data_IF_994871443431
#
_entry.id   IF_994871443431
#
_cell.length_a   1.000
_cell.length_b   1.000
_cell.length_c   1.000
_cell.angle_alpha   90.00
_cell.angle_beta   90.00
_cell.angle_gamma   90.00
#
_symmetry.space_group_name_H-M   'P 1'
#
loop_
_entity.id
_entity.type
_entity.pdbx_description
1 polymer ?
#
# COMPACT_ATOMS: atom_id res chain seq x y z
N UNK A 1 20.70 10.84 4.23
CA UNK A 1 21.37 9.30 3.45
C UNK A 1 22.53 9.84 3.97
N UNK A 2 23.67 8.57 4.47
CA UNK A 2 24.53 8.34 5.06
C UNK A 2 25.83 8.43 4.20
N UNK A 3 25.67 7.87 2.83
CA UNK A 3 26.71 7.99 1.69
C UNK A 3 27.13 9.40 1.27
N UNK A 4 27.94 10.37 1.73
CA UNK A 4 28.72 11.01 1.68
C UNK A 4 28.98 11.22 0.12
N UNK A 5 29.07 12.36 -0.32
CA UNK A 5 29.86 12.85 -1.88
C UNK A 5 29.02 12.72 -2.94
N UNK A 6 29.40 14.19 -3.82
CA UNK A 6 28.98 14.31 -5.61
C UNK A 6 29.83 13.61 -6.49
N UNK A 7 30.91 13.14 -6.05
CA UNK A 7 31.71 11.93 -7.13
C UNK A 7 31.36 10.53 -7.60
N UNK A 8 31.83 10.25 -8.64
CA UNK A 8 31.23 9.30 -9.26
C UNK A 8 31.49 8.08 -8.08
N UNK A 9 32.30 8.25 -7.55
CA UNK A 9 32.19 6.56 -6.58
C UNK A 9 31.38 6.48 -5.86
N UNK A 10 31.02 7.77 -4.63
CA UNK A 10 29.72 7.46 -3.81
C UNK A 10 28.83 7.61 -4.43
N UNK A 11 28.70 8.06 -5.97
CA UNK A 11 27.41 7.49 -6.66
C UNK A 11 26.95 6.34 -6.69
N UNK A 12 28.01 5.86 -7.18
CA UNK A 12 27.85 4.19 -7.37
C UNK A 12 27.80 3.37 -6.58
N UNK A 13 28.53 3.83 -5.24
CA UNK A 13 28.03 3.24 -4.02
C UNK A 13 26.84 3.56 -3.58
N UNK A 14 26.29 4.76 -3.73
CA UNK A 14 24.62 4.79 -3.23
C UNK A 14 23.43 4.26 -4.01
N UNK A 15 23.88 3.97 -5.45
CA UNK A 15 23.63 3.44 -6.23
C UNK A 15 23.50 1.53 -6.45
N UNK A 16 24.37 1.36 -6.00
CA UNK A 16 24.64 -0.33 -5.86
C UNK A 16 24.07 -0.94 -4.28
N UNK A 17 24.29 0.27 -3.47
CA UNK A 17 23.17 -0.10 -2.50
C UNK A 17 21.68 -0.85 -2.42
N UNK A 18 21.36 0.40 -3.13
CA UNK A 18 19.82 0.26 -3.28
C UNK A 18 19.59 -0.76 -4.96
N UNK A 19 20.26 -1.37 -5.23
CA UNK A 19 20.67 -2.16 -6.44
C UNK A 19 20.30 -3.47 -5.66
N UNK A 20 21.35 -3.61 -4.55
CA UNK A 20 21.41 -5.14 -3.99
C UNK A 20 19.68 -5.29 -3.52
N UNK A 21 19.53 -3.88 -2.40
CA UNK A 21 18.65 -3.85 -1.73
C UNK A 21 17.12 -4.42 -2.57
N UNK A 22 17.21 -3.51 -3.80
CA UNK A 22 16.31 -4.55 -4.55
C UNK A 22 16.27 -5.72 -5.12
N UNK A 23 17.42 -5.98 -5.35
CA UNK A 23 17.75 -7.32 -5.87
C UNK A 23 17.11 -8.48 -5.36
N UNK A 24 17.86 -8.18 -3.86
CA UNK A 24 17.25 -9.31 -2.70
C UNK A 24 15.50 -9.49 -2.77
N UNK A 25 14.52 -8.51 -2.95
CA UNK A 25 12.89 -8.58 -3.03
C UNK A 25 13.07 -9.18 -4.81
N UNK A 26 13.67 -8.86 -5.60
CA UNK A 26 13.54 -9.34 -6.92
C UNK A 26 13.36 -11.02 -7.04
N UNK A 27 14.78 -11.72 -6.19
CA UNK A 27 15.00 -12.85 -6.21
C UNK A 27 13.90 -13.32 -5.63
N UNK A 28 13.36 -12.59 -4.05
CA UNK A 28 12.10 -13.34 -3.74
C UNK A 28 10.99 -13.26 -4.64
N UNK A 29 10.48 -12.44 -4.85
CA UNK A 29 9.25 -12.56 -5.90
C UNK A 29 9.29 -13.09 -7.08
N UNK A 30 10.44 -13.34 -7.57
CA UNK A 30 10.71 -14.70 -8.97
C UNK A 30 10.28 -15.56 -8.08
N UNK A 31 10.47 -15.98 -6.83
CA UNK A 31 10.52 -17.47 -5.89
C UNK A 31 8.67 -17.50 -5.84
N UNK A 32 7.88 -16.83 -5.25
CA UNK A 32 6.57 -16.61 -4.11
C UNK A 32 5.82 -16.04 -5.37
N UNK A 33 5.98 -15.53 -6.30
CA UNK A 33 4.83 -15.05 -7.34
C UNK A 33 4.84 -15.49 -8.90
N UNK A 34 4.20 -15.88 -9.11
CA UNK A 34 3.63 -16.64 -10.71
C UNK A 34 3.95 -15.21 -11.44
N UNK A 35 3.35 -14.01 -11.69
CA UNK A 35 3.40 -12.95 -12.30
C UNK A 35 4.79 -12.53 -12.23
N UNK A 36 5.60 -12.56 -11.80
CA UNK A 36 7.27 -12.29 -11.40
C UNK A 36 8.32 -13.21 -11.82
N UNK A 37 7.67 -14.83 -11.78
CA UNK A 37 8.75 -15.97 -12.55
C UNK A 37 8.29 -15.64 -14.07
N UNK A 38 7.31 -15.44 -14.46
CA UNK A 38 6.92 -15.53 -15.65
C UNK A 38 7.83 -14.14 -16.49
N UNK A 39 7.57 -13.26 -15.67
CA UNK A 39 8.78 -11.44 -15.96
C UNK A 39 10.12 -11.91 -16.08
N UNK A 40 10.84 -12.85 -14.97
CA UNK A 40 11.76 -13.13 -14.59
C UNK A 40 12.22 -14.90 -14.48
N UNK A 41 12.51 -15.77 -15.75
CA UNK A 41 12.13 -16.82 -15.63
C UNK A 41 13.45 -17.46 -15.13
N UNK A 42 14.72 -16.56 -15.43
CA UNK A 42 15.85 -17.27 -14.84
C UNK A 42 16.82 -16.01 -14.69
N UNK A 43 17.81 -16.39 -13.82
CA UNK A 43 18.57 -14.86 -13.64
C UNK A 43 19.57 -14.18 -14.43
N UNK A 44 19.41 -14.88 -15.90
CA UNK A 44 20.28 -14.31 -17.17
C UNK A 44 19.08 -13.33 -17.41
N UNK A 45 17.52 -13.37 -17.27
CA UNK A 45 16.75 -12.80 -17.55
C UNK A 45 16.71 -11.48 -16.37
N UNK A 46 17.45 -11.35 -15.31
CA UNK A 46 17.41 -10.16 -14.29
C UNK A 46 18.84 -9.62 -14.55
N UNK A 47 19.63 -10.12 -15.22
CA UNK A 47 20.93 -9.55 -15.27
C UNK A 47 20.67 -8.58 -16.89
N UNK A 48 19.77 -9.29 -18.09
CA UNK A 48 19.29 -8.77 -19.15
C UNK A 48 18.09 -7.23 -19.17
N UNK A 49 17.64 -7.57 -17.93
CA UNK A 49 16.93 -6.04 -17.97
C UNK A 49 17.90 -5.22 -16.56
N UNK A 50 19.11 -5.44 -16.30
CA UNK A 50 19.94 -4.90 -15.78
C UNK A 50 19.67 -4.55 -14.08
N UNK A 51 19.72 -5.27 -13.54
CA UNK A 51 18.64 -5.58 -12.01
C UNK A 51 20.08 -6.01 -11.62
N UNK A 52 21.00 -7.02 -12.16
CA UNK A 52 22.28 -7.43 -11.15
C UNK A 52 23.07 -7.67 -12.95
N UNK A 53 24.44 -7.04 -12.43
CA UNK A 53 25.68 -6.99 -13.21
C UNK A 53 25.91 -8.54 -13.31
N UNK A 54 26.90 -8.90 -14.64
CA UNK A 54 27.36 -10.28 -14.96
C UNK A 54 28.12 -10.52 -14.22
N UNK A 55 29.21 -9.50 -13.63
CA UNK A 55 30.10 -9.69 -12.34
C UNK A 55 29.05 -10.57 -10.92
N UNK A 56 28.20 -9.63 -10.78
CA UNK A 56 27.41 -10.11 -9.52
C UNK A 56 26.79 -11.68 -9.72
N UNK A 57 26.17 -11.63 -11.02
CA UNK A 57 25.99 -13.03 -11.28
C UNK A 57 27.06 -14.33 -11.27
N UNK A 58 27.90 -13.80 -11.47
CA UNK A 58 29.39 -14.89 -11.38
C UNK A 58 29.86 -15.13 -9.94
N UNK A 59 28.98 -14.06 -9.23
CA UNK A 59 29.56 -14.46 -7.89
C UNK A 59 27.94 -15.10 -7.02
N UNK A 60 27.41 -14.66 -7.69
CA UNK A 60 25.98 -15.20 -6.76
C UNK A 60 25.98 -16.94 -7.35
N UNK A 61 26.34 -17.47 -8.60
CA UNK A 61 26.65 -18.41 -9.19
C UNK A 61 27.62 -19.27 -7.99
N UNK A 62 28.62 -18.70 -7.95
CA UNK A 62 29.95 -19.17 -7.05
C UNK A 62 29.33 -19.55 -5.70
N UNK A 63 28.01 -19.45 -5.22
CA UNK A 63 27.81 -20.05 -3.94
C UNK A 63 26.82 -21.16 -4.33
N UNK A 64 27.50 -22.06 -3.46
CA UNK A 64 27.34 -23.45 -4.15
C UNK A 64 26.22 -24.27 -3.16
N UNK A 65 25.37 -23.20 -2.39
CA UNK A 65 24.53 -23.90 -1.93
C UNK A 65 22.99 -23.96 -2.99
N UNK A 66 22.75 -25.26 -2.40
CA UNK A 66 21.28 -25.58 -3.29
C UNK A 66 19.76 -24.99 -2.61
N UNK A 67 19.88 -23.38 -2.15
CA UNK A 67 18.67 -23.01 -1.15
C UNK A 67 18.36 -21.78 -2.08
N UNK A 68 16.99 -21.05 -1.56
CA UNK A 68 17.19 -19.80 -2.09
C UNK A 68 18.11 -18.73 -1.86
N UNK A 69 18.90 -18.17 -2.33
CA UNK A 69 19.43 -16.76 -2.32
C UNK A 69 19.35 -15.72 -2.47
N UNK A 70 18.06 -15.66 -2.09
CA UNK A 70 17.32 -14.03 -1.84
C UNK A 70 17.99 -12.72 -0.55
N UNK A 71 18.50 -13.65 0.13
CA UNK A 71 19.87 -13.34 1.39
C UNK A 71 21.27 -12.83 0.85
N UNK A 72 21.56 -12.96 -0.24
CA UNK A 72 23.11 -13.06 -0.41
C UNK A 72 23.37 -11.47 -1.10
N UNK A 73 22.37 -10.34 -1.82
CA UNK A 73 22.30 -8.82 -2.08
C UNK A 73 22.78 -8.45 -0.49
N UNK A 74 21.47 -8.95 0.79
CA UNK A 74 21.90 -8.29 2.26
C UNK A 74 22.88 -8.65 2.11
N UNK A 75 23.98 -9.04 2.47
CA UNK A 75 25.47 -9.41 2.71
C UNK A 75 26.51 -8.57 1.88
N UNK A 76 25.91 -8.89 0.61
CA UNK A 76 27.02 -7.50 -0.47
C UNK A 76 26.61 -6.45 0.20
N UNK A 77 25.33 -5.72 0.18
CA UNK A 77 25.03 -4.33 1.31
C UNK A 77 26.04 -4.14 2.12
N UNK A 78 25.70 -5.08 3.35
CA UNK A 78 26.71 -4.90 4.60
C UNK A 78 28.04 -4.53 3.92
N UNK A 79 28.95 -5.63 3.04
CA UNK A 79 30.04 -5.44 2.47
C UNK A 79 30.42 -4.05 2.02
N UNK A 80 29.38 -3.55 1.38
CA UNK A 80 29.65 -2.32 0.32
C UNK A 80 29.49 -1.19 1.63
N UNK A 81 28.60 -1.22 2.71
CA UNK A 81 29.01 -0.50 3.69
C UNK A 81 30.53 -0.34 4.53
N UNK A 82 30.96 -1.85 4.51
CA UNK A 82 32.27 -2.02 5.41
C UNK A 82 33.51 -1.69 4.17
N UNK A 83 33.38 -1.13 2.69
CA UNK A 83 33.92 -0.90 1.54
C UNK A 83 33.86 0.98 1.62
N UNK A 84 32.36 1.50 1.76
CA UNK A 84 32.33 3.18 1.95
C UNK A 84 32.58 3.63 3.30
N UNK A 85 32.61 2.90 4.87
CA UNK A 85 33.14 3.52 5.74
C UNK A 85 35.04 3.82 5.58
N UNK A 86 35.91 2.31 4.80
CA UNK A 86 37.28 2.40 4.80
C UNK A 86 37.27 3.36 3.58
N UNK A 87 36.43 3.55 2.81
CA UNK A 87 37.21 4.99 2.00
C UNK A 87 36.29 6.42 2.08
N UNK A 88 36.11 6.18 3.40
CA UNK A 88 35.64 7.83 4.32
C UNK A 88 34.22 8.57 3.91
N UNK A 89 33.80 7.80 2.72
CA UNK A 89 32.22 8.18 2.34
C UNK A 89 30.99 7.98 3.17
N UNK A 90 31.41 7.29 4.38
CA UNK A 90 30.39 6.82 5.31
C UNK A 90 31.03 6.66 6.78
N UNK A 91 30.61 7.81 7.73
CA UNK A 91 30.97 7.99 8.91
C UNK A 91 30.59 6.49 10.12
N UNK A 92 31.79 5.75 10.82
CA UNK A 92 31.30 4.81 11.40
C UNK A 92 30.40 5.20 12.83
N UNK A 93 30.27 3.91 13.09
CA UNK A 93 29.63 4.50 14.50
C UNK A 93 27.56 4.42 14.46
N UNK A 94 26.79 5.31 14.74
CA UNK A 94 25.29 5.23 14.62
C UNK A 94 25.09 4.70 13.23
N UNK A 95 25.65 6.13 12.23
CA UNK A 95 25.01 5.99 10.80
C UNK A 95 24.78 4.45 9.67
N UNK A 96 26.18 3.75 10.44
CA UNK A 96 26.18 2.21 9.87
C UNK A 96 25.00 1.43 10.74
N UNK A 97 25.06 1.51 12.12
CA UNK A 97 24.00 1.13 12.86
C UNK A 97 22.66 1.07 12.44
N UNK A 98 22.46 2.26 12.45
CA UNK A 98 20.94 2.47 11.69
C UNK A 98 20.59 1.80 10.43
N UNK A 99 21.68 1.65 9.47
CA UNK A 99 21.84 1.57 8.58
C UNK A 99 21.09 -0.20 8.47
N UNK A 100 21.93 -1.10 9.50
CA UNK A 100 22.14 -2.42 9.78
C UNK A 100 20.68 -2.62 10.16
N UNK A 101 20.05 -1.95 11.15
CA UNK A 101 18.79 -1.97 12.04
C UNK A 101 18.29 -2.19 10.77
N UNK A 102 17.54 -1.09 9.57
CA UNK A 102 16.66 -0.80 8.61
C UNK A 102 17.00 -1.81 7.74
N UNK A 103 18.05 -2.18 7.15
CA UNK A 103 18.67 -3.32 6.70
C UNK A 103 18.11 -4.90 6.81
N UNK A 104 18.29 -5.22 8.46
CA UNK A 104 17.36 -5.88 9.39
C UNK A 104 15.78 -5.91 9.41
N UNK A 105 15.21 -4.42 9.18
CA UNK A 105 13.82 -5.21 9.52
C UNK A 105 13.65 -5.19 8.06
N UNK A 106 14.11 -5.04 7.19
CA UNK A 106 13.56 -5.27 5.31
C UNK A 106 14.28 -7.14 5.58
N UNK A 107 15.20 -7.37 6.12
CA UNK A 107 15.28 -8.58 5.93
C UNK A 107 14.37 -9.32 6.60
N UNK A 108 13.57 -8.90 7.60
CA UNK A 108 12.83 -10.20 8.46
C UNK A 108 11.28 -9.83 7.56
N UNK A 109 11.04 -8.68 7.09
CA UNK A 109 10.07 -7.94 6.36
C UNK A 109 10.18 -9.61 4.91
N UNK A 110 11.42 -9.83 4.57
CA UNK A 110 11.51 -10.71 3.20
C UNK A 110 11.15 -12.18 3.74
N UNK A 111 11.82 -12.39 5.28
CA UNK A 111 11.45 -13.42 5.61
C UNK A 111 10.13 -14.04 6.02
N UNK A 112 9.43 -12.88 6.34
CA UNK A 112 7.63 -13.15 6.73
C UNK A 112 7.11 -13.57 5.60
N UNK A 113 7.89 -12.88 4.67
CA UNK A 113 6.80 -13.12 2.86
C UNK A 113 7.38 -14.71 2.32
N UNK A 114 8.83 -14.82 2.57
CA UNK A 114 9.37 -16.49 2.48
C UNK A 114 8.37 -17.26 3.70
N UNK A 115 8.15 -17.20 5.06
CA UNK A 115 7.60 -18.17 5.98
C UNK A 115 5.95 -18.24 5.33
N UNK A 116 4.95 -17.22 4.61
CA UNK A 116 4.04 -17.59 4.24
C UNK A 116 3.87 -18.17 2.79
N UNK A 117 4.61 -18.24 1.93
CA UNK A 117 5.08 -18.70 0.75
C UNK A 117 4.95 -20.44 1.12
N UNK A 118 5.99 -20.41 2.01
CA UNK A 118 6.38 -21.99 2.44
C UNK A 118 5.41 -22.87 3.38
N UNK A 119 5.24 -22.00 4.57
CA UNK A 119 4.21 -22.66 5.53
C UNK A 119 2.37 -22.14 4.96
N UNK A 120 1.86 -22.81 4.24
CA UNK A 120 0.58 -22.55 3.51
C UNK A 120 -0.53 -22.79 4.89
N UNK A 121 -1.70 -22.38 4.64
CA UNK A 121 -2.66 -22.96 5.93
C UNK A 121 -2.79 -24.55 5.59
N UNK A 122 -2.87 -25.53 6.54
CA UNK A 122 -3.04 -26.92 6.46
C UNK A 122 -3.99 -27.51 5.50
N UNK A 123 -3.43 -28.24 4.68
CA UNK A 123 -4.65 -28.70 3.47
C UNK A 123 -5.84 -29.74 4.29
N UNK A 124 -5.84 -29.86 5.25
CA UNK A 124 -6.73 -30.86 5.97
C UNK A 124 -7.82 -29.59 6.29
N UNK A 125 -7.38 -28.18 6.84
CA UNK A 125 -8.17 -27.35 6.75
C UNK A 125 -9.35 -26.50 5.88
N UNK A 126 -8.71 -26.83 5.05
CA UNK A 126 -9.13 -26.21 3.35
C UNK A 126 -10.06 -26.90 2.91
N UNK A 127 -9.46 -28.05 3.15
CA UNK A 127 -10.31 -29.19 2.49
C UNK A 127 -11.45 -29.77 3.20
N UNK A 128 -11.61 -29.62 4.63
CA UNK A 128 -12.65 -29.28 5.62
C UNK A 128 -13.75 -28.59 5.63
N UNK A 129 -13.77 -27.72 4.98
CA UNK A 129 -14.52 -26.52 5.14
C UNK A 129 -15.00 -26.46 3.37
N UNK A 130 -14.02 -26.88 2.42
CA UNK A 130 -14.76 -27.38 1.12
C UNK A 130 -15.83 -28.43 1.43
N UNK A 131 -15.39 -29.64 1.61
CA UNK A 131 -16.51 -30.43 1.64
C UNK A 131 -17.64 -29.95 2.56
N UNK A 132 -17.49 -29.47 3.55
CA UNK A 132 -18.77 -29.23 4.34
C UNK A 132 -19.54 -28.21 3.64
N UNK A 133 -18.57 -27.09 2.49
CA UNK A 133 -19.69 -26.57 1.73
C UNK A 133 -20.51 -26.96 1.22
N UNK A 134 -19.55 -27.89 0.35
CA UNK A 134 -20.14 -28.72 -0.74
C UNK A 134 -21.29 -29.58 -0.24
N UNK A 135 -21.14 -30.32 0.66
CA UNK A 135 -21.95 -31.21 1.09
C UNK A 135 -23.39 -30.79 1.82
N UNK A 136 -23.06 -29.36 2.34
CA UNK A 136 -24.39 -28.64 2.47
C UNK A 136 -25.37 -28.42 1.53
N UNK A 137 -24.76 -28.13 0.12
CA UNK A 137 -25.50 -27.93 -1.06
C UNK A 137 -25.83 -29.05 -1.37
N UNK A 138 -25.16 -30.22 -1.42
CA UNK A 138 -25.42 -31.51 -2.43
C UNK A 138 -26.83 -31.74 -1.26
N UNK A 139 -26.56 -31.33 -0.45
CA UNK A 139 -28.00 -32.13 0.75
C UNK A 139 -29.38 -31.01 0.18
N UNK A 140 -28.77 -29.73 0.07
CA UNK A 140 -30.20 -28.81 -0.57
C UNK A 140 -30.53 -28.96 -1.79
N UNK A 141 -29.66 -29.62 -2.68
CA UNK A 141 -29.81 -29.89 -4.23
C UNK A 141 -31.32 -30.82 -3.84
N UNK A 142 -31.47 -31.75 -2.56
CA UNK A 142 -32.33 -33.13 -2.66
C UNK A 142 -33.47 -32.44 -1.65
N UNK A 143 -32.97 -32.08 -0.46
CA UNK A 143 -34.05 -31.42 0.49
C UNK A 143 -34.59 -30.05 0.28
N UNK A 144 -34.10 -29.33 -0.97
CA UNK A 144 -35.11 -28.04 -1.07
C UNK A 144 -35.47 -27.70 -2.34
N UNK A 145 -36.16 -29.29 -3.15
CA UNK A 145 -36.54 -29.38 -4.41
C UNK A 145 -38.36 -29.20 -3.95
N UNK A 146 -39.01 -28.04 -4.82
CA UNK A 146 -40.26 -28.17 -4.21
C UNK A 146 -41.13 -29.27 -4.60
N UNK A 147 -41.90 -30.19 -3.44
CA UNK A 147 -42.63 -31.20 -3.90
C UNK A 147 -44.21 -30.96 -3.97
N UNK A 148 -45.14 -31.93 -4.49
CA UNK A 148 -46.08 -31.43 -5.16
C UNK A 148 -47.17 -31.54 -4.22
N UNK A 149 -47.78 -29.86 -3.93
CA UNK A 149 -48.56 -29.46 -2.68
C UNK A 149 -49.49 -30.32 -2.53
N UNK A 150 -49.95 -31.41 -3.28
CA UNK A 150 -51.17 -31.99 -3.21
C UNK A 150 -50.95 -33.01 -2.59
N UNK A 151 -49.87 -33.48 -2.28
CA UNK A 151 -50.02 -34.69 -1.27
C UNK A 151 -49.53 -34.24 0.69
N UNK A 152 -49.37 -32.55 0.66
CA UNK A 152 -49.92 -32.30 1.74
C UNK A 152 -48.52 -32.59 2.77
N UNK A 153 -47.59 -32.55 1.85
CA UNK A 153 -46.04 -32.73 2.78
C UNK A 153 -45.97 -31.22 3.84
N UNK A 154 -46.12 -31.29 5.01
CA UNK A 154 -45.37 -30.34 5.76
C UNK A 154 -44.17 -29.67 5.23
N UNK A 155 -44.46 -28.39 5.24
CA UNK A 155 -43.63 -27.21 4.90
C UNK A 155 -43.16 -27.18 3.21
N UNK A 156 -43.67 -27.74 2.46
CA UNK A 156 -44.01 -27.73 1.13
C UNK A 156 -45.58 -27.11 0.90
N UNK A 157 -45.78 -26.51 1.12
CA UNK A 157 -47.32 -26.23 0.81
C UNK A 157 -47.44 -25.39 -0.22
N UNK A 158 -46.27 -25.02 -0.91
CA UNK A 158 -45.95 -23.89 -1.89
C UNK A 158 -45.01 -24.08 -3.49
N UNK A 159 -44.92 -24.94 -4.31
CA UNK A 159 -44.26 -24.74 -5.59
C UNK A 159 -43.96 -23.39 -5.71
N UNK A 160 -42.56 -22.86 -6.10
CA UNK A 160 -42.54 -21.50 -6.60
C UNK A 160 -41.35 -21.75 -8.17
N UNK A 161 -41.17 -22.95 -8.40
CA UNK A 161 -40.47 -23.31 -9.89
C UNK A 161 -38.94 -22.95 -9.28
N UNK A 162 -38.36 -21.54 -8.64
CA UNK A 162 -36.93 -21.27 -8.73
C UNK A 162 -36.68 -21.11 -7.49
N UNK A 163 -35.73 -22.27 -6.81
CA UNK A 163 -35.93 -21.58 -5.05
C UNK A 163 -35.08 -20.71 -4.86
N UNK A 164 -35.50 -19.36 -4.86
CA UNK A 164 -35.08 -17.94 -4.31
C UNK A 164 -34.22 -17.91 -3.47
N UNK A 165 -34.53 -18.20 -2.52
CA UNK A 165 -34.10 -18.16 -1.14
C UNK A 165 -32.77 -19.32 -0.81
N UNK A 166 -32.73 -20.49 -1.25
CA UNK A 166 -31.68 -21.37 -1.55
C UNK A 166 -30.47 -21.00 -2.49
N UNK A 167 -30.94 -20.49 -3.53
CA UNK A 167 -29.61 -19.27 -4.36
C UNK A 167 -29.04 -18.19 -3.81
N UNK A 168 -29.89 -17.36 -2.63
CA UNK A 168 -29.52 -16.24 -2.40
C UNK A 168 -28.52 -17.20 -0.96
N UNK A 169 -28.95 -18.07 -0.12
CA UNK A 169 -27.35 -18.98 0.56
C UNK A 169 -26.66 -19.39 -0.45
N UNK A 170 -26.85 -20.08 -1.26
CA UNK A 170 -26.03 -20.66 -2.40
C UNK A 170 -24.58 -19.50 -2.39
N UNK A 171 -25.59 -17.68 -2.95
CA UNK A 171 -24.16 -16.81 -3.57
C UNK A 171 -23.66 -16.13 -1.74
N UNK A 172 -24.70 -16.77 -0.87
CA UNK A 172 -23.48 -16.48 0.32
C UNK A 172 -22.48 -17.42 1.19
N UNK A 173 -22.86 -18.58 1.21
CA UNK A 173 -21.79 -19.49 1.69
C UNK A 173 -20.96 -19.57 0.42
N UNK A 174 -20.63 -19.76 -0.78
CA UNK A 174 -20.04 -20.14 -1.87
C UNK A 174 -19.03 -18.86 -1.71
N UNK A 175 -19.72 -17.77 -2.21
CA UNK A 175 -19.23 -16.20 -2.06
C UNK A 175 -18.17 -16.29 -1.09
N UNK A 176 -18.46 -16.85 0.36
CA UNK A 176 -17.82 -16.62 1.33
C UNK A 176 -16.34 -17.43 1.06
N UNK A 177 -16.59 -18.99 0.61
CA UNK A 177 -15.71 -19.66 0.41
C UNK A 177 -14.66 -18.90 -0.73
N UNK A 178 -15.29 -18.97 -1.60
CA UNK A 178 -14.50 -17.85 -3.11
C UNK A 178 -13.56 -16.85 -2.51
N UNK A 179 -13.86 -15.83 -1.19
CA UNK A 179 -13.20 -14.85 -0.80
C UNK A 179 -11.83 -15.68 0.19
N UNK A 180 -12.34 -16.94 0.60
CA UNK A 180 -10.98 -17.51 1.50
C UNK A 180 -10.10 -18.42 0.24
N UNK A 181 -10.30 -18.57 -0.70
CA UNK A 181 -9.69 -19.04 -1.75
C UNK A 181 -9.15 -18.41 -2.39
N UNK A 182 -9.48 -17.24 -3.06
CA UNK A 182 -9.04 -16.02 -3.27
C UNK A 182 -7.58 -15.04 -2.77
N UNK A 183 -8.50 -14.90 -1.40
CA UNK A 183 -6.99 -14.62 -0.28
C UNK A 183 -5.97 -15.58 -0.08
N UNK A 184 -6.01 -17.23 -0.51
CA UNK A 184 -4.72 -18.03 0.01
C UNK A 184 -3.97 -17.82 -0.84
N UNK A 185 -3.38 -17.03 -1.51
CA UNK A 185 -1.99 -17.02 -2.42
C UNK A 185 -2.39 -15.60 -3.16
N UNK A 186 -2.25 -14.38 -2.43
CA UNK A 186 -2.66 -13.00 -3.16
C UNK A 186 -1.00 -12.84 -3.77
N UNK A 187 -0.20 -13.74 -4.45
CA UNK A 187 0.83 -13.39 -5.31
C UNK A 187 0.82 -13.91 -6.87
N UNK A 188 -0.19 -14.57 -6.87
CA UNK A 188 -0.67 -15.24 -7.90
C UNK A 188 -1.17 -14.22 -9.06
N UNK A 189 -2.31 -14.17 -9.83
CA UNK A 189 -2.52 -13.74 -11.25
C UNK A 189 -3.96 -13.20 -11.10
N UNK A 190 -4.89 -13.56 -10.10
CA UNK A 190 -6.12 -12.80 -9.62
C UNK A 190 -6.38 -11.40 -9.80
N UNK A 191 -7.40 -11.04 -9.85
CA UNK A 191 -7.71 -9.68 -10.52
C UNK A 191 -7.58 -8.75 -9.13
N UNK A 192 -7.76 -9.02 -8.08
CA UNK A 192 -7.40 -8.56 -6.85
C UNK A 192 -5.92 -8.69 -6.15
N UNK A 193 -5.03 -9.42 -6.84
CA UNK A 193 -3.90 -10.04 -6.35
C UNK A 193 -2.76 -9.01 -5.93
N UNK A 194 -1.45 -8.89 -5.41
CA UNK A 194 -0.47 -8.08 -5.63
C UNK A 194 0.37 -7.77 -7.11
N UNK A 195 -0.30 -6.78 -7.21
CA UNK A 195 0.89 -6.39 -8.85
C UNK A 195 2.32 -6.04 -7.88
N UNK A 196 3.14 -7.40 -8.09
CA UNK A 196 4.41 -7.62 -7.58
C UNK A 196 5.04 -6.83 -8.86
N UNK A 197 4.76 -7.08 -10.00
CA UNK A 197 5.70 -6.59 -11.32
C UNK A 197 5.66 -5.04 -11.11
N UNK A 198 4.39 -4.57 -10.74
CA UNK A 198 4.06 -2.69 -10.37
C UNK A 198 5.39 -2.00 -8.97
N UNK A 199 5.38 -3.12 -8.02
CA UNK A 199 5.57 -2.67 -6.95
C UNK A 199 7.60 -2.74 -7.24
N UNK A 200 7.87 -3.79 -8.22
CA UNK A 200 9.53 -3.59 -8.88
C UNK A 200 9.92 -2.68 -9.12
N UNK A 201 8.83 -2.24 -10.66
CA UNK A 201 9.26 -0.96 -11.16
C UNK A 201 9.33 0.29 -10.45
N UNK A 202 7.86 0.48 -9.76
CA UNK A 202 8.06 1.85 -9.01
C UNK A 202 9.34 1.89 -7.71
N UNK A 203 9.41 0.38 -7.17
CA UNK A 203 10.58 0.71 -6.50
C UNK A 203 12.15 0.82 -7.29
N UNK A 204 12.18 0.69 -7.99
CA UNK A 204 13.61 0.69 -8.85
C UNK A 204 13.80 2.23 -9.55
N UNK A 205 12.82 2.69 -9.85
CA UNK A 205 12.62 4.01 -10.07
C UNK A 205 13.04 4.84 -9.11
N UNK A 206 12.02 4.91 -7.97
CA UNK A 206 11.86 5.57 -6.90
C UNK A 206 13.07 5.58 -5.57
N UNK A 207 13.49 4.44 -6.01
CA UNK A 207 15.27 4.30 -5.45
C UNK A 207 16.17 4.84 -5.96
N UNK A 208 16.18 4.93 -7.57
CA UNK A 208 16.99 5.53 -7.71
C UNK A 208 17.00 7.18 -7.98
N UNK A 209 15.85 7.71 -7.93
CA UNK A 209 15.73 8.85 -7.49
C UNK A 209 16.28 9.69 -6.65
N UNK A 210 15.87 8.75 -5.37
CA UNK A 210 16.22 9.09 -3.87
C UNK A 210 17.82 9.24 -3.77
N UNK A 211 18.58 8.55 -4.00
CA UNK A 211 19.54 8.01 -4.10
C UNK A 211 20.91 9.01 -4.72
N UNK A 212 20.41 9.06 -6.09
CA UNK A 212 21.00 9.90 -6.98
C UNK A 212 20.24 10.85 -7.50
N UNK A 213 18.94 11.52 -8.28
CA UNK A 213 18.66 12.61 -8.06
C UNK A 213 18.05 13.53 -7.09
N UNK A 214 18.07 13.55 -6.01
CA UNK A 214 17.66 14.14 -5.20
C UNK A 214 18.94 14.05 -3.96
N UNK A 215 20.10 13.51 -3.93
CA UNK A 215 21.33 13.80 -3.30
C UNK A 215 21.77 14.86 -3.12
N UNK A 216 21.57 15.45 -1.95
CA UNK A 216 21.91 16.66 -1.72
C UNK A 216 21.42 18.11 -2.25
N UNK A 217 19.82 18.02 -3.07
CA UNK A 217 19.13 18.83 -3.23
C UNK A 217 18.11 19.31 -2.02
N UNK A 218 18.57 20.28 -1.73
CA UNK A 218 17.19 21.30 -0.99
C UNK A 218 16.99 22.18 -1.93
N UNK A 219 15.35 22.79 -1.66
CA UNK A 219 15.15 24.05 -1.65
C UNK A 219 16.01 24.77 -0.98
N UNK A 220 15.77 26.08 -1.31
CA UNK A 220 16.26 27.26 -0.61
C UNK A 220 15.38 27.94 0.49
N UNK A 221 16.22 28.00 1.63
CA UNK A 221 15.86 27.81 3.20
C UNK A 221 15.37 29.04 2.90
N UNK A 222 14.07 29.88 3.18
CA UNK A 222 13.63 31.35 3.58
C UNK A 222 12.98 30.66 4.91
N UNK A 223 12.02 32.04 5.09
CA UNK A 223 11.02 31.79 6.01
C UNK A 223 10.20 31.72 5.49
N UNK A 224 9.18 30.69 6.34
CA UNK A 224 7.48 30.65 5.84
C UNK A 224 6.87 31.50 6.11
N UNK A 225 5.77 31.22 5.68
CA UNK A 225 4.19 32.40 5.20
C UNK A 225 4.01 32.98 6.79
N UNK A 226 4.28 32.09 7.87
CA UNK A 226 3.64 32.19 8.98
C UNK A 226 4.95 32.91 10.15
N UNK A 227 5.78 33.28 9.55
CA UNK A 227 6.67 33.37 10.52
C UNK A 227 7.10 34.85 11.09
N UNK A 228 6.55 34.25 12.67
CA UNK A 228 6.71 35.18 13.71
C UNK A 228 5.11 35.74 14.12
N UNK A 229 4.32 34.66 13.30
CA UNK A 229 2.62 35.46 14.09
C UNK A 229 2.62 33.97 15.09
N UNK A 230 2.06 34.87 16.10
CA UNK A 230 1.73 34.21 18.04
C UNK A 230 0.50 32.97 17.62
N UNK A 231 -0.17 33.39 16.47
CA UNK A 231 -1.39 32.29 16.41
C UNK A 231 -1.82 31.80 14.52
N UNK A 232 -1.86 31.03 14.10
CA UNK A 232 -1.82 30.54 12.61
C UNK A 232 -3.33 29.71 12.33
N UNK A 233 -3.90 30.63 11.42
CA UNK A 233 -5.07 30.65 10.83
C UNK A 233 -4.82 29.50 9.78
N UNK A 234 -5.21 28.43 9.27
CA UNK A 234 -5.02 28.07 8.05
C UNK A 234 -6.15 28.42 7.03
N UNK A 235 -6.18 28.70 5.37
CA UNK A 235 -7.28 28.92 5.15
C UNK A 235 -8.03 28.19 4.27
N UNK A 236 -9.24 28.10 4.69
CA UNK A 236 -10.37 26.96 4.45
C UNK A 236 -10.86 27.38 2.89
N UNK A 237 -10.93 26.53 2.19
CA UNK A 237 -11.38 26.51 0.57
C UNK A 237 -13.23 26.47 1.39
N UNK A 238 -13.98 27.21 0.09
CA UNK A 238 -15.55 26.99 0.34
C UNK A 238 -16.39 25.84 0.74
N UNK A 239 -15.71 25.09 -0.06
CA UNK A 239 -16.42 23.81 0.14
C UNK A 239 -15.99 22.95 1.28
N UNK A 240 -14.79 23.30 1.70
CA UNK A 240 -14.45 22.70 2.59
C UNK A 240 -14.12 23.20 4.57
N UNK A 241 -15.10 24.79 4.32
CA UNK A 241 -15.68 25.55 5.44
C UNK A 241 -16.60 24.93 6.53
N UNK A 242 -17.67 23.59 6.10
CA UNK A 242 -18.26 22.75 6.27
C UNK A 242 -17.85 22.23 7.30
N UNK A 243 -16.36 21.91 7.10
CA UNK A 243 -15.09 20.49 8.26
C UNK A 243 -14.47 22.32 9.02
N UNK A 244 -14.84 23.17 9.27
CA UNK A 244 -14.12 24.33 10.04
C UNK A 244 -14.84 23.54 11.60
N UNK A 245 -14.68 23.03 12.25
CA UNK A 245 -14.98 23.08 13.90
C UNK A 245 -13.79 23.52 14.80
N UNK A 246 -14.57 24.10 16.04
CA UNK A 246 -13.68 24.39 17.05
C UNK A 246 -12.83 23.39 17.57
N UNK A 247 -11.81 24.21 17.91
CA UNK A 247 -10.25 23.19 18.53
C UNK A 247 -11.11 22.30 19.64
N UNK A 248 -10.77 20.93 19.76
CA UNK A 248 -11.26 20.28 20.84
C UNK A 248 -10.53 20.34 21.88
N UNK A 249 -11.20 20.65 23.14
CA UNK A 249 -9.93 21.38 24.28
C UNK A 249 -10.02 19.65 25.19
N UNK A 250 -10.64 18.81 25.17
CA UNK A 250 -11.29 17.66 25.79
C UNK A 250 -12.18 17.44 26.73
N UNK A 251 -12.84 16.51 26.58
CA UNK A 251 -14.68 15.91 26.63
C UNK A 251 -14.15 16.27 28.32
N UNK A 252 -13.25 16.43 29.47
CA UNK A 252 -13.79 17.18 30.72
C UNK A 252 -13.53 18.90 31.04
N UNK A 253 -13.27 19.13 30.18
CA UNK A 253 -12.97 20.75 30.07
C UNK A 253 -13.91 21.49 30.53
N UNK A 254 -15.03 21.18 30.42
CA UNK A 254 -16.08 22.21 30.63
C UNK A 254 -16.86 21.34 32.21
N UNK A 255 -16.13 19.93 32.73
CA UNK A 255 -16.61 19.57 34.03
C UNK A 255 -15.86 20.33 34.84
N UNK A 256 -16.65 21.26 35.51
CA UNK A 256 -16.57 21.98 36.61
C UNK A 256 -16.04 21.77 37.90
N UNK A 257 -15.20 21.68 38.69
CA UNK A 257 -15.01 20.08 39.91
C UNK A 257 -15.87 21.01 40.98
N UNK A 258 -16.69 20.12 41.69
CA UNK A 258 -17.31 20.67 43.07
C UNK A 258 -16.24 21.05 44.17
N UNK A 259 -15.73 22.22 44.57
CA UNK A 259 -15.35 22.46 45.91
C UNK A 259 -14.50 23.30 45.65
N UNK A 260 -13.50 23.85 44.88
CA UNK A 260 -12.59 24.77 44.61
C UNK A 260 -12.52 26.52 44.28
N UNK A 261 -12.62 26.80 46.03
CA UNK A 261 -13.09 28.10 45.58
C UNK A 261 -11.18 29.15 45.14
N UNK A 262 -10.45 28.64 44.85
CA UNK A 262 -9.46 29.58 44.63
C UNK A 262 -9.19 31.22 44.11
N UNK A 263 -10.25 31.69 44.83
CA UNK A 263 -10.56 32.98 44.04
C UNK A 263 -10.23 33.99 43.28
N UNK A 264 -10.57 33.71 42.34
CA UNK A 264 -10.60 36.07 41.35
C UNK A 264 -12.13 35.36 40.56
N UNK A 265 -12.95 36.32 40.54
CA UNK A 265 -13.99 36.55 40.22
C UNK A 265 -13.67 38.05 38.52
N UNK A 266 -13.40 37.08 37.51
CA UNK A 266 -13.07 37.85 36.31
C UNK A 266 -14.22 37.56 35.66
N UNK A 267 -14.53 38.78 34.97
CA UNK A 267 -16.29 38.28 33.89
C UNK A 267 -16.14 37.40 32.91
N UNK A 268 -16.11 36.48 32.68
CA UNK A 268 -16.74 35.12 31.81
C UNK A 268 -17.21 36.09 30.32
N UNK A 269 -16.81 36.53 29.36
CA UNK A 269 -17.75 36.23 28.45
C UNK A 269 -18.20 35.10 27.75
N UNK A 270 -19.33 34.99 27.64
CA UNK A 270 -19.58 33.42 27.01
C UNK A 270 -19.73 33.84 25.62
N UNK A 271 -19.06 33.40 24.92
CA UNK A 271 -19.04 32.90 23.39
C UNK A 271 -19.95 31.34 23.97
N UNK A 272 -21.16 31.48 23.42
CA UNK A 272 -21.87 30.14 23.74
C UNK A 272 -21.22 28.87 22.54
N UNK A 273 -20.93 28.06 22.88
CA UNK A 273 -20.46 26.75 22.29
C UNK A 273 -21.66 26.04 21.77
N UNK A 274 -21.98 26.56 20.57
CA UNK A 274 -23.79 25.87 20.24
C UNK A 274 -22.98 24.84 19.32
N UNK A 275 -22.51 23.50 19.47
CA UNK A 275 -22.29 22.99 18.37
C UNK A 275 -23.56 22.08 18.14
N UNK A 276 -24.52 22.04 16.95
CA UNK A 276 -25.30 21.10 16.76
C UNK A 276 -25.02 19.69 16.37
N UNK A 277 -23.27 19.69 15.99
CA UNK A 277 -22.99 18.20 15.70
C UNK A 277 -22.41 17.30 17.19
N UNK A 278 -22.80 18.14 18.34
CA UNK A 278 -22.92 17.25 19.67
C UNK A 278 -23.30 15.94 19.75
N UNK A 279 -23.11 14.74 19.03
CA UNK A 279 -24.04 13.64 19.16
C UNK A 279 -24.27 13.50 20.55
N UNK A 280 -25.66 12.88 20.29
CA UNK A 280 -27.11 12.80 21.67
C UNK A 280 -26.18 11.62 22.12
N UNK A 281 -26.15 11.51 23.26
CA UNK A 281 -25.47 10.73 24.18
C UNK A 281 -26.51 9.27 23.55
N UNK A 282 -25.63 8.46 23.02
CA UNK A 282 -26.63 7.08 22.90
C UNK A 282 -26.70 6.35 23.80
N UNK A 283 -27.73 5.65 24.45
CA UNK A 283 -28.01 5.02 25.01
C UNK A 283 -27.44 3.68 24.42
N UNK A 284 -27.13 2.66 25.02
CA UNK A 284 -26.35 1.62 24.84
C UNK A 284 -27.35 0.34 24.60
N UNK A 285 -27.51 0.15 22.91
CA UNK A 285 -27.92 -0.89 22.14
C UNK A 285 -26.61 -1.84 21.89
N UNK A 286 -27.03 -2.72 22.24
CA UNK A 286 -25.84 -3.81 21.75
C UNK A 286 -26.17 -4.62 20.54
N UNK A 287 -26.72 -4.39 19.51
CA UNK A 287 -26.96 -4.70 18.30
C UNK A 287 -27.25 -3.54 17.31
N UNK A 288 -26.23 -3.38 16.21
CA UNK A 288 -27.08 -3.49 14.87
C UNK A 288 -27.41 -2.17 14.08
N UNK A 289 -27.33 -0.64 14.83
CA UNK A 289 -27.19 0.25 13.46
C UNK A 289 -26.63 0.49 12.12
N UNK A 290 -25.93 -0.40 11.60
CA UNK A 290 -24.83 -0.59 10.93
C UNK A 290 -25.13 -0.34 9.08
N UNK A 291 -26.86 -0.91 8.56
CA UNK A 291 -27.12 -1.41 7.55
C UNK A 291 -27.71 -0.55 6.83
N UNK A 292 -28.94 0.06 7.27
CA UNK A 292 -29.87 1.21 6.85
C UNK A 292 -29.57 2.26 6.08
N UNK A 293 -28.33 2.68 5.74
CA UNK A 293 -27.85 4.20 5.23
C UNK A 293 -27.49 3.86 3.43
N UNK A 294 -27.83 2.92 3.46
CA UNK A 294 -26.82 2.75 1.43
C UNK A 294 -28.15 2.47 0.99
N UNK A 295 -29.32 2.55 0.69
CA UNK A 295 -30.29 2.43 0.14
C UNK A 295 -30.95 3.61 -0.62
N UNK A 296 -30.88 4.56 -0.03
CA UNK A 296 -31.48 5.85 -0.07
C UNK A 296 -30.77 7.34 -1.25
N UNK A 297 -30.08 6.37 -2.03
CA UNK A 297 -29.71 8.16 -2.98
C UNK A 297 -30.57 7.93 -4.74
N UNK A 298 -31.66 8.68 -4.67
CA UNK A 298 -32.01 9.16 -5.97
C UNK A 298 -31.39 10.42 -6.50
N UNK A 299 -30.59 9.95 -7.53
CA UNK A 299 -29.78 11.19 -8.22
C UNK A 299 -30.95 11.93 -8.87
N UNK A 300 -30.82 13.33 -8.97
CA UNK A 300 -31.82 14.19 -9.17
C UNK A 300 -31.00 15.02 -10.51
N UNK A 301 -31.22 14.37 -11.95
CA UNK A 301 -30.23 15.66 -13.16
C UNK A 301 -31.59 17.01 -12.88
N UNK A 302 -31.14 18.07 -12.65
CA UNK A 302 -31.45 19.20 -12.99
C UNK A 302 -31.53 19.57 -14.77
N UNK A 303 -33.01 19.36 -15.19
CA UNK A 303 -33.27 20.47 -16.36
C UNK A 303 -32.82 21.61 -15.93
N UNK A 304 -32.66 22.37 -17.11
CA UNK A 304 -32.72 24.02 -17.79
C UNK A 304 -34.54 23.86 -18.71
N UNK A 305 -35.22 24.46 -17.70
CA UNK A 305 -36.62 25.30 -18.59
C UNK A 305 -36.96 26.42 -17.77
N UNK A 306 -36.60 27.58 -18.26
CA UNK A 306 -37.02 29.02 -17.71
C UNK A 306 -38.46 29.67 -17.96
N UNK A 307 -38.49 30.47 -17.47
CA UNK A 307 -40.15 31.41 -17.87
C UNK A 307 -39.18 32.52 -17.47
N UNK A 308 -40.21 34.09 -17.52
CA UNK A 308 -40.01 35.32 -18.02
C UNK A 308 -40.30 36.75 -17.21
N UNK A 309 -39.95 37.68 -17.15
CA UNK A 309 -40.95 38.78 -16.32
C UNK A 309 -40.33 39.13 -15.04
N UNK A 310 -40.35 40.49 -14.06
CA UNK A 310 -40.77 41.36 -15.13
C UNK A 310 -39.77 43.04 -14.87
N UNK A 311 -40.06 43.75 -15.57
CA UNK A 311 -38.15 44.42 -15.40
C UNK A 311 -38.16 45.94 -14.17
N UNK A 312 -36.78 46.10 -14.64
CA UNK A 312 -36.63 47.45 -13.60
C UNK A 312 -35.15 48.14 -13.87
N UNK A 313 -35.28 49.04 -14.39
CA UNK A 313 -34.16 50.10 -15.02
C UNK A 313 -33.27 51.04 -14.25
N UNK A 314 -32.09 51.21 -14.47
CA UNK A 314 -31.80 52.64 -14.16
C UNK A 314 -29.64 52.00 -14.15
N UNK A 315 -29.67 53.13 -14.88
CA UNK A 315 -27.97 52.76 -14.95
C UNK A 315 -27.30 54.56 -14.83
N UNK A 316 -26.42 54.89 -14.55
CA UNK A 316 -25.46 55.95 -15.44
C UNK A 316 -24.23 55.65 -15.57
N UNK A 317 -23.38 55.92 -16.51
CA UNK A 317 -22.61 56.56 -16.84
C UNK A 317 -20.91 56.68 -16.42
N UNK A 318 -20.22 56.77 -17.70
CA UNK A 318 -18.67 56.28 -17.62
C UNK A 318 -18.00 57.47 -17.12
N UNK A 319 -16.40 56.95 -16.73
CA UNK A 319 -15.26 57.89 -17.67
C UNK A 319 -13.86 57.03 -17.52
N UNK A 320 -12.70 57.99 -18.10
CA UNK A 320 -11.77 56.80 -18.68
C UNK A 320 -10.31 57.57 -18.69
N UNK A 321 -9.31 56.90 -17.95
CA UNK A 321 -8.22 56.65 -18.69
C UNK A 321 -7.02 57.78 -18.96
N UNK A 322 -6.10 58.07 -18.84
CA UNK A 322 -5.10 57.01 -18.96
C UNK A 322 -3.92 56.19 -17.50
N UNK A 323 -2.94 55.50 -17.91
CA UNK A 323 -2.30 55.15 -19.07
C UNK A 323 -1.24 54.27 -18.12
N UNK A 324 -0.22 53.27 -18.40
CA UNK A 324 0.46 53.32 -20.48
C UNK A 324 1.01 51.59 -20.40
N UNK A 325 1.26 51.15 -21.43
CA UNK A 325 1.99 50.06 -22.03
C UNK A 325 3.63 50.03 -22.69
N UNK A 326 4.17 49.30 -23.26
CA UNK A 326 4.02 48.05 -23.78
C UNK A 326 4.56 47.15 -23.87
N UNK A 327 4.40 45.71 -23.95
CA UNK A 327 4.85 45.47 -25.48
C UNK A 327 4.17 43.76 -25.61
N UNK A 328 3.92 43.46 -26.83
CA UNK A 328 3.42 42.63 -27.74
C UNK A 328 3.86 41.16 -27.02
N UNK A 329 2.71 40.32 -27.65
CA UNK A 329 2.24 39.58 -29.14
C UNK A 329 3.56 38.63 -29.06
N UNK A 330 2.95 37.18 -29.52
CA UNK A 330 1.83 36.82 -30.34
C UNK A 330 1.13 35.39 -30.30
N UNK A 331 0.19 35.23 -31.47
CA UNK A 331 -1.05 34.28 -31.13
C UNK A 331 -0.22 33.80 -32.70
N UNK A 332 -0.48 31.98 -32.63
CA UNK A 332 -1.25 30.96 -33.82
C UNK A 332 -1.57 30.14 -33.02
N UNK A 333 -2.37 28.56 -34.06
CA UNK A 333 -2.89 28.71 -34.73
C UNK A 333 -3.86 27.57 -34.63
N UNK A 334 -4.40 26.91 -35.52
CA UNK A 334 -5.51 25.54 -35.87
C UNK A 334 -5.62 25.08 -37.06
N UNK A 335 -5.20 23.85 -36.80
CA UNK A 335 -6.10 22.89 -38.02
C UNK A 335 -4.68 22.06 -38.37
N UNK A 336 -5.01 20.40 -38.94
CA UNK A 336 -6.31 20.27 -39.28
C UNK A 336 -5.90 19.42 -40.47
N UNK A 337 -6.15 18.00 -40.30
CA UNK A 337 -6.87 16.84 -40.61
C UNK A 337 -5.89 16.08 -41.82
N UNK A 338 -5.80 14.19 -42.02
CA UNK A 338 -6.04 13.76 -43.16
C UNK A 338 -5.01 12.99 -43.96
N UNK A 339 -4.92 11.97 -44.10
CA UNK A 339 -4.52 10.54 -44.95
C UNK A 339 -3.90 10.51 -45.99
N UNK A 340 -2.60 9.61 -46.28
CA UNK A 340 -3.02 8.86 -47.86
C UNK A 340 -1.34 7.67 -47.69
N UNK A 341 -1.82 6.66 -47.96
CA UNK A 341 -0.46 5.52 -48.09
C UNK A 341 -0.51 5.08 -49.96
N UNK A 342 0.53 4.21 -50.18
CA UNK A 342 1.49 3.51 -50.14
C UNK A 342 2.45 3.36 -51.33
N UNK A 343 4.02 2.90 -51.13
CA UNK A 343 4.54 2.76 -51.97
C UNK A 343 6.08 2.23 -51.89
N UNK A 344 6.42 1.05 -51.94
CA UNK A 344 7.29 0.16 -52.05
C UNK A 344 9.27 0.51 -51.68
N UNK A 345 9.69 -0.12 -51.74
CA UNK A 345 11.02 -1.30 -51.71
C UNK A 345 12.64 -0.48 -51.64
N UNK A 346 13.42 -1.72 -51.08
CA UNK A 346 14.43 -1.38 -51.40
C UNK A 346 15.54 -0.67 -50.44
N UNK A 347 16.87 -0.93 -50.24
CA UNK A 347 17.96 -0.53 -49.07
C UNK A 347 18.67 -1.68 -47.79
N UNK A 348 19.58 -1.86 -47.92
CA UNK A 348 20.32 -2.87 -47.18
C UNK A 348 21.03 -1.86 -46.11
N UNK A 349 21.13 -2.26 -44.75
CA UNK A 349 22.07 -2.01 -43.62
C UNK A 349 21.49 -2.54 -42.28
N UNK A 350 22.81 -2.37 -41.36
CA UNK A 350 22.48 -3.38 -40.16
C UNK A 350 22.74 -2.74 -38.97
N UNK A 351 22.05 -3.74 -38.16
CA UNK A 351 22.38 -3.73 -36.38
C UNK A 351 21.08 -2.54 -36.03
N UNK A 352 21.13 -2.87 -34.33
CA UNK A 352 20.98 -3.81 -33.67
C UNK A 352 19.53 -4.30 -32.88
N UNK A 353 19.53 -5.29 -32.26
CA UNK A 353 18.43 -5.82 -31.63
C UNK A 353 17.87 -4.88 -30.86
N UNK A 354 16.47 -4.30 -31.10
CA UNK A 354 15.66 -3.46 -30.29
C UNK A 354 14.54 -3.89 -29.86
N UNK A 355 14.59 -4.51 -28.25
CA UNK A 355 13.12 -4.85 -28.08
C UNK A 355 12.60 -3.83 -27.77
N UNK A 356 11.19 -3.61 -28.62
CA UNK A 356 10.13 -3.42 -28.90
C UNK A 356 8.91 -3.40 -27.63
N UNK A 357 9.25 -2.86 -26.40
CA UNK A 357 8.06 -2.79 -25.36
C UNK A 357 6.62 -2.87 -25.90
N UNK A 358 5.62 -3.71 -25.51
CA UNK A 358 4.51 -3.84 -26.12
C UNK A 358 3.63 -2.10 -25.57
N UNK A 359 3.00 -1.53 -26.11
CA UNK A 359 2.40 -0.44 -25.50
C UNK A 359 0.82 -1.04 -25.13
N UNK A 360 1.03 -1.70 -23.70
CA UNK A 360 -0.29 -1.93 -23.45
C UNK A 360 -1.01 -0.89 -22.62
N UNK A 361 -2.18 -0.40 -23.52
CA UNK A 361 -2.93 0.95 -22.99
C UNK A 361 -3.69 0.32 -21.36
N UNK A 362 -3.74 0.10 -20.68
CA UNK A 362 -4.41 -0.74 -19.28
C UNK A 362 -5.10 0.77 -18.79
N UNK A 363 -7.03 0.64 -18.95
CA UNK A 363 -7.76 1.39 -18.36
C UNK A 363 -7.74 1.70 -17.08
N UNK A 364 -7.13 2.57 -16.34
CA UNK A 364 -6.70 2.76 -15.32
C UNK A 364 -8.13 3.00 -14.85
N UNK A 365 -8.54 1.92 -14.09
CA UNK A 365 -9.50 2.25 -12.80
C UNK A 365 -8.98 2.27 -11.27
N UNK A 366 -9.00 3.78 -10.82
CA UNK A 366 -8.63 4.62 -9.79
C UNK A 366 -9.83 3.64 -8.45
N UNK A 367 -8.79 2.81 -7.65
CA UNK A 367 -9.90 2.48 -6.62
C UNK A 367 -8.57 2.00 -5.50
N UNK A 368 -7.90 2.94 -4.35
CA UNK A 368 -7.28 2.67 -3.69
C UNK A 368 -8.43 1.80 -2.56
N UNK A 369 -7.43 0.37 -2.20
CA UNK A 369 -7.66 -0.55 -1.61
C UNK A 369 -7.35 -0.15 -0.05
N UNK A 370 -8.33 0.29 0.78
CA UNK A 370 -8.39 1.08 2.17
C UNK A 370 -8.22 -0.51 3.20
N UNK A 371 -8.76 -1.29 2.85
CA UNK A 371 -8.60 -2.42 3.46
C UNK A 371 -7.21 -2.93 3.95
N UNK A 372 -6.37 -2.85 2.75
CA UNK A 372 -4.82 -3.22 3.19
C UNK A 372 -4.33 -2.18 3.75
N UNK A 373 -4.43 -0.88 3.72
CA UNK A 373 -3.89 0.06 5.01
C UNK A 373 -4.03 -0.30 6.33
N UNK A 374 -5.33 -0.51 6.52
CA UNK A 374 -5.84 -1.16 7.71
C UNK A 374 -5.14 -2.35 8.21
N UNK A 375 -4.74 -3.67 7.62
CA UNK A 375 -4.83 -4.88 8.16
C UNK A 375 -2.76 -4.46 8.14
N UNK A 376 -2.08 -4.17 8.01
CA UNK A 376 -0.81 -3.46 8.05
C UNK A 376 -0.68 -2.68 9.51
N UNK A 377 -1.42 -2.12 10.00
CA UNK A 377 -1.58 -1.33 11.47
C UNK A 377 -2.44 -2.19 12.33
N UNK A 378 -3.14 -2.88 12.25
CA UNK A 378 -3.75 -3.70 13.32
C UNK A 378 -2.68 -4.94 14.06
N UNK A 379 -1.81 -5.11 13.06
CA UNK A 379 -0.92 -6.28 14.05
C UNK A 379 -0.10 -5.60 14.70
N UNK A 380 0.19 -4.14 14.43
CA UNK A 380 1.27 -3.57 15.97
C UNK A 380 0.72 -3.32 16.86
N UNK A 381 -0.33 -3.53 17.71
CA UNK A 381 -1.01 -3.32 18.33
C UNK A 381 -1.60 -4.56 19.05
N UNK A 382 -0.85 -5.67 19.19
CA UNK A 382 -1.33 -6.87 20.05
C UNK A 382 -0.30 -7.39 20.37
N UNK A 383 0.84 -6.57 21.44
CA UNK A 383 1.99 -7.46 21.81
C UNK A 383 2.19 -6.42 22.53
N UNK A 384 1.77 -6.79 23.89
CA UNK A 384 1.89 -5.61 25.17
C UNK A 384 2.29 -6.80 25.86
N UNK A 385 3.75 -7.92 26.18
CA UNK A 385 4.12 -8.19 27.20
C UNK A 385 4.85 -7.82 28.65
N UNK A 386 5.32 -8.40 29.73
CA UNK A 386 5.65 -8.20 31.00
C UNK A 386 7.23 -7.91 30.98
N UNK A 387 7.47 -7.27 31.47
CA UNK A 387 9.24 -7.03 30.95
C UNK A 387 9.91 -7.56 32.22
N UNK A 388 10.04 -8.71 31.65
CA UNK A 388 11.29 -9.07 33.24
C UNK A 388 12.86 -9.00 32.23
N UNK A 389 13.74 -8.64 33.05
CA UNK A 389 15.04 -7.85 33.43
C UNK A 389 16.23 -8.40 32.22
N UNK A 390 16.55 -7.97 31.31
CA UNK A 390 17.82 -8.68 29.92
C UNK A 390 18.44 -9.08 31.05
N UNK A 391 18.92 -10.49 30.42
CA UNK A 391 20.20 -11.35 30.78
C UNK A 391 21.60 -10.71 29.87
N UNK A 392 22.49 -10.56 30.65
CA UNK A 392 23.50 -10.28 30.21
C UNK A 392 24.14 -10.73 28.88
N UNK A 393 24.75 -10.04 28.22
CA UNK A 393 26.00 -10.22 27.13
C UNK A 393 26.24 -12.15 27.05
N UNK A 394 27.00 -11.96 28.34
CA UNK A 394 27.55 -13.20 28.81
C UNK A 394 26.65 -14.25 28.51
N UNK A 395 25.63 -14.34 28.74
CA UNK A 395 24.50 -15.41 28.69
C UNK A 395 23.44 -15.53 27.60
N UNK A 396 23.57 -13.78 27.26
CA UNK A 396 22.94 -14.07 25.58
C UNK A 396 23.89 -15.03 24.45
N UNK A 397 25.41 -15.18 24.45
CA UNK A 397 26.31 -15.91 24.23
C UNK A 397 26.05 -17.35 24.71
N UNK A 398 25.71 -17.34 26.05
CA UNK A 398 25.84 -19.11 26.40
C UNK A 398 23.74 -19.60 25.69
N UNK A 399 23.11 -19.06 25.87
CA UNK A 399 21.93 -19.43 24.80
C UNK A 399 21.90 -19.49 23.59
N UNK A 400 23.04 -18.77 22.58
CA UNK A 400 23.30 -18.98 21.40
C UNK A 400 23.95 -19.97 21.31
N UNK A 401 25.10 -20.24 21.91
CA UNK A 401 26.14 -21.50 22.26
C UNK A 401 25.30 -23.00 22.47
N UNK A 402 24.14 -22.35 23.70
CA UNK A 402 23.24 -23.69 23.97
C UNK A 402 22.32 -24.38 22.38
N UNK A 403 21.82 -23.32 22.07
CA UNK A 403 20.97 -23.84 20.68
C UNK A 403 22.00 -24.29 19.79
N UNK A 404 22.84 -24.03 19.31
CA UNK A 404 23.67 -24.76 18.51
C UNK A 404 25.07 -26.12 18.98
N UNK A 405 24.63 -26.13 20.30
CA UNK A 405 24.79 -27.60 20.59
C UNK A 405 23.52 -28.48 20.49
N UNK A 406 22.45 -28.01 21.50
CA UNK A 406 21.31 -29.19 20.91
C UNK A 406 21.13 -29.42 19.28
N UNK A 407 20.97 -28.25 18.42
CA UNK A 407 20.62 -28.57 16.79
C UNK A 407 21.82 -29.96 16.32
N UNK A 408 23.06 -29.56 17.08
CA UNK A 408 23.93 -30.77 16.73
C UNK A 408 23.61 -32.11 17.81
N UNK A 409 23.14 -31.78 18.80
CA UNK A 409 23.42 -33.39 19.19
C UNK A 409 21.87 -34.55 18.60
N UNK A 410 21.47 -33.37 17.75
CA UNK A 410 20.00 -34.18 17.23
C UNK A 410 20.37 -33.94 15.77
N UNK A 411 21.38 -33.79 15.26
CA UNK A 411 21.89 -34.35 13.97
C UNK A 411 22.72 -35.17 14.34
N UNK A 412 23.38 -35.43 15.48
CA UNK A 412 24.34 -36.42 15.44
C UNK A 412 23.17 -37.96 16.02
N UNK A 413 22.27 -37.82 16.96
CA UNK A 413 21.63 -38.85 17.37
C UNK A 413 20.69 -39.46 16.18
N UNK A 414 20.65 -38.75 14.85
CA UNK A 414 20.07 -39.38 13.98
C UNK A 414 21.19 -40.03 13.00
N UNK A 415 22.28 -40.41 13.32
CA UNK A 415 23.11 -40.82 12.74
C UNK A 415 24.27 -41.82 13.10
N UNK A 416 23.87 -42.94 13.63
CA UNK A 416 23.91 -44.09 14.55
C UNK A 416 23.20 -45.45 13.94
N UNK A 417 23.81 -46.37 13.54
CA UNK A 417 23.29 -47.43 12.64
C UNK A 417 22.39 -48.86 13.93
#
# INVERSE_FOLDING_TARGET
MYVHGTDDRSRIIRRTLVRYINLANIILFQTISGSAKKRFPTMDHVVGAGLMTPEEKQLYDSCTLNVNKHWVPFVWSINLINVAVKEGKMSSGEPVKQFLDELNSLRTKTGHLWGHDWVTVPLVYTQVVTLLTHLYFFTCLIGRQFLDPAQGYPGHDIDLYFPVYTFLQFFFFLGWLKVAEQLINPFGEDDDDFETNWFIDRNIQVCYTIVDDMYGKLAKLDKDPHWGLSTIEIPYTEASLIHKIANYKGSTMDVKPIGESYGRTEPLNFEQYDNPNHRKVSNYSLFGDGYFNIINRPGKRGSLTGDASHQGVLEPMVQHHPSNSPVAFFRTGRRGSTISEPGNLSGSETNPLTLTVPNNNYNRRHRPSAVAAHVLTSVSETEQEESDPEPSPADTVKMALAFLDEDLEDIVSVQKP
#
